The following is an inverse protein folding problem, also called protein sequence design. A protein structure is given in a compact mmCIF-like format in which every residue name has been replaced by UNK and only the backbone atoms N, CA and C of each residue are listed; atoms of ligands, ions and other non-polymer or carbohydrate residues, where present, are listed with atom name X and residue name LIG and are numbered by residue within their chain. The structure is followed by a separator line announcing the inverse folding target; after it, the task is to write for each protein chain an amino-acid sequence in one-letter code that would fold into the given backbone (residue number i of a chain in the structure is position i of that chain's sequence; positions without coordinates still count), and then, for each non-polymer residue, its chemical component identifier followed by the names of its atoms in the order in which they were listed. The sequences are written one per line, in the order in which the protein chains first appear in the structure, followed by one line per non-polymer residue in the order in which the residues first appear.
data_IF_098775344590
#
_entry.id   IF_098775344590
#
_cell.length_a   1.000
_cell.length_b   1.000
_cell.length_c   1.000
_cell.angle_alpha   90.00
_cell.angle_beta   90.00
_cell.angle_gamma   90.00
#
_symmetry.space_group_name_H-M   'P 1'
#
loop_
_entity.id
_entity.type
_entity.pdbx_description
1 polymer ?
#
# COMPACT_ATOMS: atom_id res chain seq x y z
N UNK A 1 17.53 3.02 22.28
CA UNK A 1 16.21 2.59 21.95
C UNK A 1 16.24 2.56 20.49
N UNK A 2 16.71 1.54 19.39
CA UNK A 2 16.60 1.41 17.82
C UNK A 2 14.98 2.06 17.78
N UNK A 3 15.28 3.08 16.87
CA UNK A 3 13.49 3.76 16.37
C UNK A 3 13.37 2.59 15.20
N UNK A 4 11.74 2.59 15.83
CA UNK A 4 11.12 1.63 14.88
C UNK A 4 10.15 2.73 13.64
N UNK A 5 10.66 1.24 12.56
CA UNK A 5 9.85 1.92 11.12
C UNK A 5 8.59 1.18 10.49
N UNK A 6 7.73 1.96 10.45
CA UNK A 6 6.51 1.69 9.93
C UNK A 6 6.68 2.18 8.69
N UNK A 7 5.98 1.72 7.31
CA UNK A 7 5.23 1.88 6.10
C UNK A 7 3.82 1.80 5.91
N UNK A 8 4.13 3.03 5.83
CA UNK A 8 2.35 2.74 4.99
C UNK A 8 1.86 3.18 3.75
N UNK A 9 1.05 2.62 3.24
CA UNK A 9 0.68 2.70 1.98
C UNK A 9 -0.58 2.52 1.49
N UNK A 10 -0.95 3.31 0.33
CA UNK A 10 -2.51 3.44 -0.20
C UNK A 10 -2.73 2.18 -1.51
N UNK A 11 -3.43 1.27 -1.63
CA UNK A 11 -3.62 0.79 -2.78
C UNK A 11 -4.78 0.61 -3.17
N UNK A 12 -5.35 1.80 -3.73
CA UNK A 12 -6.95 2.13 -4.49
C UNK A 12 -6.63 2.03 -5.72
N UNK A 13 -6.93 0.71 -6.31
CA UNK A 13 -7.01 0.21 -7.87
C UNK A 13 -8.31 -1.03 -8.05
N UNK A 14 -8.96 -0.76 -8.88
CA UNK A 14 -9.81 -1.75 -9.41
C UNK A 14 -9.58 -2.80 -9.90
N UNK A 15 -8.26 -3.17 -10.55
CA UNK A 15 -8.00 -4.07 -11.22
C UNK A 15 -6.28 -4.48 -10.54
N UNK A 16 -5.81 -5.23 -10.90
CA UNK A 16 -4.10 -5.59 -10.78
C UNK A 16 -3.04 -5.59 -11.59
N UNK A 17 -2.85 -4.48 -11.94
CA UNK A 17 -1.59 -4.02 -13.49
C UNK A 17 -0.42 -4.03 -12.21
N UNK A 18 0.24 -3.71 -13.38
CA UNK A 18 1.88 -3.62 -13.05
C UNK A 18 2.30 -2.61 -12.01
N UNK A 19 1.53 -1.54 -11.87
CA UNK A 19 1.88 -0.59 -10.75
C UNK A 19 1.69 -0.80 -9.36
N UNK A 20 0.65 -1.84 -9.30
CA UNK A 20 0.16 -2.59 -8.10
C UNK A 20 1.32 -3.74 -7.71
N UNK A 21 1.31 -4.11 -9.10
CA UNK A 21 2.51 -5.21 -8.87
C UNK A 21 3.54 -4.79 -8.22
N UNK A 22 4.08 -3.83 -8.74
CA UNK A 22 5.19 -3.08 -8.04
C UNK A 22 5.63 -2.65 -6.69
N UNK A 23 4.07 -1.86 -6.49
CA UNK A 23 3.74 -1.46 -5.25
C UNK A 23 4.35 -2.52 -4.10
N UNK A 24 3.34 -3.93 -4.49
CA UNK A 24 3.54 -5.02 -3.78
C UNK A 24 4.45 -5.72 -3.39
N UNK A 25 5.19 -6.02 -4.53
CA UNK A 25 6.91 -6.45 -4.57
C UNK A 25 7.74 -5.42 -4.18
N UNK A 26 7.80 -3.88 -3.77
CA UNK A 26 8.63 -3.07 -2.66
C UNK A 26 8.09 -3.30 -1.71
N UNK A 27 6.73 -3.49 -1.29
CA UNK A 27 6.37 -3.41 0.40
C UNK A 27 6.54 -5.14 1.00
N UNK A 28 6.63 -6.26 0.28
CA UNK A 28 7.35 -7.06 0.57
C UNK A 28 8.67 -7.08 0.61
N UNK A 29 9.56 -6.83 -0.25
CA UNK A 29 11.05 -6.67 0.00
C UNK A 29 11.14 -5.83 1.51
N UNK A 30 10.59 -5.00 2.04
CA UNK A 30 10.72 -3.85 3.18
C UNK A 30 10.29 -4.47 4.01
N UNK A 31 8.90 -5.61 4.43
CA UNK A 31 8.65 -5.98 5.28
C UNK A 31 9.46 -7.70 5.30
N UNK A 32 10.50 -8.12 4.55
CA UNK A 32 11.89 -8.94 4.80
C UNK A 32 12.95 -8.40 5.43
N UNK A 33 13.29 -6.71 5.18
CA UNK A 33 14.05 -6.26 6.03
C UNK A 33 13.92 -6.05 7.56
N UNK A 34 12.80 -6.29 7.67
CA UNK A 34 11.69 -6.07 8.87
C UNK A 34 10.98 -4.99 9.48
N UNK A 35 10.68 -4.20 8.28
CA UNK A 35 9.88 -3.02 8.39
C UNK A 35 8.39 -3.57 8.76
N UNK A 36 7.74 -2.97 9.45
CA UNK A 36 6.59 -3.18 10.13
C UNK A 36 5.20 -2.17 8.79
N UNK A 37 4.75 -3.14 7.76
CA UNK A 37 4.09 -2.44 6.76
C UNK A 37 2.60 -2.68 7.03
N UNK A 38 2.02 -1.54 7.11
CA UNK A 38 0.49 -1.02 6.84
C UNK A 38 0.00 -0.54 5.32
N UNK A 39 -0.96 -1.63 4.82
CA UNK A 39 -1.30 -1.26 3.41
C UNK A 39 -2.80 -0.90 3.11
N UNK A 40 -3.11 0.04 3.30
CA UNK A 40 -4.68 0.39 3.39
C UNK A 40 -5.15 0.31 1.82
N UNK A 41 -5.87 -0.78 1.43
CA UNK A 41 -6.70 -1.35 0.74
C UNK A 41 -8.21 -1.22 0.29
N UNK A 42 -8.89 -1.23 -0.84
CA UNK A 42 -10.20 -1.66 -0.67
C UNK A 42 -10.73 -2.95 -1.32
N UNK A 43 -9.25 -3.30 -1.73
CA UNK A 43 -9.06 -4.81 -2.70
C UNK A 43 -9.51 -6.05 -1.72
N UNK A 44 -10.38 -6.65 -1.84
CA UNK A 44 -11.06 -7.99 -0.81
C UNK A 44 -9.55 -9.15 -1.10
N UNK A 45 -9.27 -9.49 -2.44
CA UNK A 45 -8.39 -10.27 -3.04
C UNK A 45 -7.01 -9.74 -2.18
N UNK A 46 -6.54 -8.37 -2.46
CA UNK A 46 -5.29 -8.75 -1.55
C UNK A 46 -5.12 -8.41 -0.06
N UNK A 47 -6.11 -7.70 0.32
CA UNK A 47 -6.83 -7.71 2.03
C UNK A 47 -6.55 -9.10 2.39
N UNK A 48 -6.70 -10.02 2.01
CA UNK A 48 -7.34 -11.94 1.89
C UNK A 48 -5.58 -12.22 2.08
N UNK A 49 -4.79 -11.96 1.01
CA UNK A 49 -3.63 -12.90 0.32
C UNK A 49 -2.75 -12.57 1.20
N UNK A 50 -2.89 -10.87 1.71
CA UNK A 50 -1.48 -10.37 2.23
C UNK A 50 -1.31 -9.99 3.89
N UNK A 51 -2.91 -10.40 4.84
CA UNK A 51 -2.69 -10.35 6.27
C UNK A 51 -2.25 -11.33 6.49
N UNK A 52 -1.25 -12.16 6.57
CA UNK A 52 -0.53 -12.77 7.24
C UNK A 52 0.61 -11.87 7.40
N UNK A 53 1.24 -10.74 6.60
CA UNK A 53 2.42 -10.53 6.36
C UNK A 53 2.29 -9.11 6.27
N UNK A 54 1.79 -8.28 6.34
CA UNK A 54 1.29 -6.77 6.15
C UNK A 54 -0.15 -6.58 7.86
N UNK A 55 -0.12 -5.57 7.83
CA UNK A 55 -1.40 -4.88 8.83
C UNK A 55 -2.62 -3.89 7.74
N UNK A 56 -3.12 -5.10 7.35
CA UNK A 56 -4.53 -4.40 6.60
C UNK A 56 -4.99 -3.28 6.93
N UNK A 57 -5.30 -2.18 6.80
CA UNK A 57 -6.31 -1.19 6.75
C UNK A 57 -7.38 -1.72 5.76
N UNK A 58 -8.14 -1.70 5.71
CA UNK A 58 -9.50 -1.47 4.96
C UNK A 58 -10.32 -0.61 4.44
N UNK A 59 -10.27 -0.19 2.93
CA UNK A 59 -10.69 1.00 2.82
C UNK A 59 -11.98 1.65 2.60
N UNK A 60 -13.19 2.25 3.43
CA UNK A 60 -14.21 2.03 3.04
C UNK A 60 -15.02 2.27 1.82
N UNK A 61 -14.35 2.96 0.62
CA UNK A 61 -14.36 3.91 -0.65
C UNK A 61 -13.14 4.07 -1.05
N UNK A 62 -13.86 3.71 -2.65
CA UNK A 62 -12.48 3.79 -3.67
C UNK A 62 -12.38 5.27 -3.83
N UNK A 63 -11.66 5.99 -4.37
CA UNK A 63 -11.23 7.58 -4.83
C UNK A 63 -11.47 6.78 -6.13
N UNK A 64 -12.78 7.06 -7.12
CA UNK A 64 -11.92 7.40 -8.55
C UNK A 64 -12.29 8.17 -9.14
N UNK A 65 -10.88 8.96 -9.43
CA UNK A 65 -10.63 10.48 -10.09
C UNK A 65 -10.61 10.09 -11.75
N UNK A 66 -11.22 10.87 -12.18
CA UNK A 66 -11.18 11.02 -13.63
C UNK A 66 -10.17 11.75 -14.62
N UNK A 67 -9.83 11.18 -15.74
CA UNK A 67 -9.11 11.87 -16.36
C UNK A 67 -7.43 11.61 -15.88
N UNK A 68 -6.46 13.00 -16.33
CA UNK A 68 -5.02 12.69 -15.92
C UNK A 68 -4.48 12.81 -14.37
N UNK A 69 -5.45 13.59 -13.74
CA UNK A 69 -5.75 13.74 -11.99
C UNK A 69 -5.33 12.62 -11.90
N UNK A 70 -6.01 11.09 -12.14
CA UNK A 70 -5.72 10.17 -11.87
C UNK A 70 -4.05 9.51 -11.34
N UNK A 71 -3.62 9.57 -12.21
CA UNK A 71 -2.18 9.42 -12.24
C UNK A 71 -1.12 9.91 -11.05
N UNK A 72 -1.39 11.25 -11.15
CA UNK A 72 -1.01 12.13 -9.82
C UNK A 72 -1.38 11.27 -8.90
N UNK A 73 -2.01 11.74 -8.25
CA UNK A 73 -2.90 11.17 -7.16
C UNK A 73 -2.89 9.86 -6.52
N UNK A 74 -2.84 8.92 -7.92
CA UNK A 74 -2.23 7.25 -7.66
C UNK A 74 -0.91 7.61 -6.97
N UNK A 75 0.02 7.93 -7.69
CA UNK A 75 1.46 7.86 -7.44
C UNK A 75 1.82 8.62 -6.13
N UNK A 76 0.74 9.38 -5.83
CA UNK A 76 0.94 10.38 -4.06
C UNK A 76 0.36 9.48 -3.62
N UNK A 77 -0.61 8.58 -3.47
CA UNK A 77 -0.71 7.44 -2.49
C UNK A 77 -0.58 6.31 -2.43
N UNK A 78 0.09 5.83 -3.42
CA UNK A 78 0.60 4.70 -3.74
C UNK A 78 2.57 5.08 -3.48
N UNK A 79 3.01 6.31 -3.16
CA UNK A 79 3.93 6.19 -2.29
C UNK A 79 4.05 5.88 -1.38
N UNK A 80 4.75 4.91 -0.66
CA UNK A 80 5.12 4.29 0.63
C UNK A 80 5.85 5.25 1.58
N UNK A 81 5.02 6.03 2.76
CA UNK A 81 5.40 7.00 3.84
C UNK A 81 6.07 6.21 4.80
N UNK A 82 6.98 6.84 5.15
CA UNK A 82 7.63 6.32 6.53
C UNK A 82 7.71 7.04 7.99
N UNK A 83 7.69 6.06 8.76
CA UNK A 83 6.64 7.06 10.05
C UNK A 83 8.09 5.82 10.94
N UNK A 84 8.41 6.89 11.41
CA UNK A 84 9.23 7.16 12.55
C UNK A 84 9.03 7.36 13.91
N UNK A 85 9.27 6.52 14.88
CA UNK A 85 9.07 6.78 16.27
C UNK A 85 10.16 5.98 17.47
#
# INVERSE_FOLDING_TARGET
MKSKIAIFSILDSPGFGGGEQYLLSNLEFLSQQGFSIYLATFNHQISTNYKKQFSIINLPFRLDLIGNLRGAVKFFFQAPLAIIW
#
